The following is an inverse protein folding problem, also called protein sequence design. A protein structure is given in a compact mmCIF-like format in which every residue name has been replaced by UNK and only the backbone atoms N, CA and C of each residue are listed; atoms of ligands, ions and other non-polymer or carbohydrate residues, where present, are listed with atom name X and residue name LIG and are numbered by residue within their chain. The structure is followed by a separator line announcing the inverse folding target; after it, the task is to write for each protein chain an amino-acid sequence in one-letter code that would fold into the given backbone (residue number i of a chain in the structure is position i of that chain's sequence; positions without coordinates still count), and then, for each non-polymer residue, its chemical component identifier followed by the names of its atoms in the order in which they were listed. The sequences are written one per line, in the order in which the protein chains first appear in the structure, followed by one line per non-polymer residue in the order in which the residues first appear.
data_IF_517238107403
#
_entry.id   IF_517238107403
#
_cell.length_a   1.000
_cell.length_b   1.000
_cell.length_c   1.000
_cell.angle_alpha   90.00
_cell.angle_beta   90.00
_cell.angle_gamma   90.00
#
_symmetry.space_group_name_H-M   'P 1'
#
loop_
_entity.id
_entity.type
_entity.pdbx_description
1 polymer ?
#
# COMPACT_ATOMS: atom_id res chain seq x y z
N UNK A 1 -0.40 11.39 12.13
CA UNK A 1 -1.36 11.16 13.20
C UNK A 1 -1.74 10.95 14.66
N UNK A 2 -0.32 10.89 15.07
CA UNK A 2 -0.30 10.76 16.88
C UNK A 2 -0.24 12.35 17.19
N UNK A 3 0.88 13.53 16.62
CA UNK A 3 0.13 14.61 17.25
C UNK A 3 -1.25 15.06 17.03
N UNK A 4 -2.53 14.64 16.85
CA UNK A 4 -3.67 14.80 16.52
C UNK A 4 -4.30 13.96 17.19
N UNK A 5 -3.73 13.39 18.18
CA UNK A 5 -4.65 12.54 19.16
C UNK A 5 -4.71 10.96 18.51
N UNK A 6 -4.13 10.57 17.72
CA UNK A 6 -4.27 9.25 17.43
C UNK A 6 -3.37 8.16 18.08
N UNK A 7 -4.00 6.81 18.26
CA UNK A 7 -3.28 6.48 18.86
C UNK A 7 -2.71 4.99 17.31
N UNK A 8 -1.29 4.74 17.17
CA UNK A 8 -0.89 4.10 16.53
C UNK A 8 -0.43 3.17 16.82
N UNK A 9 -0.52 1.52 16.72
CA UNK A 9 -0.42 0.36 17.15
C UNK A 9 -0.02 -0.49 15.89
N UNK A 10 1.93 -0.47 15.67
CA UNK A 10 2.33 -1.39 15.35
C UNK A 10 2.10 -3.08 16.21
N UNK A 11 2.56 -4.08 14.96
CA UNK A 11 2.50 -5.55 15.49
C UNK A 11 1.61 -5.58 16.31
N UNK A 12 0.19 -4.95 15.89
CA UNK A 12 -0.87 -5.51 15.96
C UNK A 12 -1.68 -6.19 14.92
N UNK A 13 -1.90 -7.28 14.66
CA UNK A 13 -2.39 -7.69 13.44
C UNK A 13 -4.02 -7.94 14.16
N UNK A 14 -5.05 -7.70 13.47
CA UNK A 14 -6.60 -7.88 13.51
C UNK A 14 -6.78 -9.32 13.39
N UNK A 15 -7.09 -10.00 14.64
CA UNK A 15 -7.39 -11.37 14.24
C UNK A 15 -8.70 -11.67 13.89
N UNK A 16 -9.95 -10.80 14.92
CA UNK A 16 -11.01 -11.34 14.38
C UNK A 16 -12.05 -9.81 14.89
N UNK A 17 -13.24 -9.93 14.18
CA UNK A 17 -14.49 -9.23 14.58
C UNK A 17 -15.43 -9.67 15.17
N UNK A 18 -16.08 -8.91 15.40
CA UNK A 18 -17.06 -9.54 16.14
C UNK A 18 -19.05 -8.11 15.76
N UNK A 19 -19.54 -9.02 15.11
CA UNK A 19 -20.48 -7.96 14.34
C UNK A 19 -21.99 -8.76 15.00
N UNK A 20 -22.72 -7.91 15.78
CA UNK A 20 -24.02 -7.96 16.41
C UNK A 20 -24.72 -6.61 16.02
N UNK A 21 -26.00 -7.36 15.75
CA UNK A 21 -27.02 -6.33 14.90
C UNK A 21 -26.92 -5.46 13.81
N UNK A 22 -25.65 -5.71 13.15
CA UNK A 22 -25.33 -5.37 11.35
C UNK A 22 -24.36 -4.22 12.14
N UNK A 23 -23.61 -4.75 13.28
CA UNK A 23 -22.54 -3.42 13.23
C UNK A 23 -21.33 -4.38 14.03
N UNK A 24 -20.20 -3.57 13.46
CA UNK A 24 -18.91 -4.46 14.36
C UNK A 24 -18.98 -4.19 15.83
N UNK A 25 -19.32 -4.78 17.16
CA UNK A 25 -19.04 -4.09 18.10
C UNK A 25 -18.04 -4.68 18.45
N UNK A 26 -16.71 -5.96 18.34
CA UNK A 26 -15.25 -6.03 18.75
C UNK A 26 -14.30 -6.09 17.82
N UNK A 27 -13.10 -5.64 17.96
CA UNK A 27 -12.21 -5.95 17.41
C UNK A 27 -10.76 -6.86 18.37
N UNK A 28 -10.64 -7.74 17.97
CA UNK A 28 -9.72 -8.51 18.51
C UNK A 28 -7.89 -8.26 17.87
N UNK A 29 -7.19 -7.62 18.34
CA UNK A 29 -5.87 -7.63 18.02
C UNK A 29 -4.93 -8.90 18.24
N UNK A 30 -4.34 -9.26 18.06
CA UNK A 30 -2.94 -10.04 18.29
C UNK A 30 -1.45 -9.42 18.37
N UNK A 31 -0.55 -10.24 17.97
CA UNK A 31 0.58 -9.82 18.23
C UNK A 31 1.36 -9.06 19.67
N UNK A 32 1.97 -8.27 19.50
CA UNK A 32 2.72 -7.51 20.83
C UNK A 32 1.19 -6.82 21.92
N UNK A 33 0.32 -6.51 21.06
CA UNK A 33 -0.73 -5.75 21.58
C UNK A 33 -1.58 -6.68 22.62
N UNK A 34 -2.14 -7.14 21.98
CA UNK A 34 -3.53 -8.39 22.65
C UNK A 34 -4.43 -7.76 23.20
N UNK A 35 -5.67 -7.35 22.68
CA UNK A 35 -6.43 -6.68 22.63
C UNK A 35 -8.03 -6.43 22.27
N UNK A 36 -8.65 -6.19 22.87
CA UNK A 36 -9.68 -5.82 22.19
C UNK A 36 -10.68 -4.70 22.37
N UNK A 37 -10.89 -4.06 21.02
CA UNK A 37 -11.48 -3.05 20.83
C UNK A 37 -12.80 -2.35 20.58
N UNK A 38 -13.30 -1.27 21.50
CA UNK A 38 -14.98 -1.55 20.99
C UNK A 38 -14.98 -0.25 19.89
N UNK A 39 -15.16 -0.96 18.60
CA UNK A 39 -15.42 0.82 17.90
C UNK A 39 -16.25 1.42 17.09
N UNK A 40 -16.67 2.77 17.35
CA UNK A 40 -18.11 3.15 16.70
C UNK A 40 -17.62 2.84 14.95
N UNK A 41 -16.94 3.04 14.05
CA UNK A 41 -16.26 2.48 13.20
C UNK A 41 -15.68 2.09 12.65
N UNK A 42 -15.54 1.29 11.54
CA UNK A 42 -13.98 0.49 11.15
C UNK A 42 -14.29 0.72 9.91
N UNK A 43 -12.44 0.99 9.46
CA UNK A 43 -12.22 1.70 8.15
C UNK A 43 -11.19 0.14 7.58
N UNK A 44 -11.24 -0.50 6.66
CA UNK A 44 -10.51 -1.40 6.72
C UNK A 44 -9.98 -0.98 5.40
N UNK A 45 -8.13 -0.47 5.48
CA UNK A 45 -7.31 -0.38 4.38
C UNK A 45 -6.19 -1.35 4.32
N UNK A 46 -6.52 -2.65 4.31
CA UNK A 46 -5.27 -3.41 4.92
C UNK A 46 -4.51 -3.89 3.15
N UNK A 47 -4.82 -3.18 2.19
CA UNK A 47 -4.26 -3.21 0.52
C UNK A 47 -4.58 -4.62 0.44
N UNK A 48 -3.92 -5.68 -0.03
CA UNK A 48 -3.66 -6.75 -0.66
C UNK A 48 -4.33 -7.83 0.42
N UNK A 49 -4.37 -7.77 1.76
CA UNK A 49 -5.94 -8.21 2.84
C UNK A 49 -6.81 -7.86 2.80
N UNK A 50 -7.49 -6.63 2.10
CA UNK A 50 -8.82 -5.91 2.21
C UNK A 50 -10.04 -7.16 2.21
N UNK A 51 -9.53 -8.24 1.59
CA UNK A 51 -10.43 -9.65 1.77
C UNK A 51 -10.36 -10.30 2.55
N UNK A 52 -9.39 -10.70 3.12
CA UNK A 52 -9.25 -11.55 4.41
C UNK A 52 -9.48 -10.80 5.61
N UNK A 53 -9.49 -9.33 5.55
CA UNK A 53 -9.92 -8.86 6.58
C UNK A 53 -11.45 -8.37 6.69
N UNK A 54 -11.91 -8.56 5.22
CA UNK A 54 -13.55 -8.03 5.24
C UNK A 54 -14.19 -9.28 5.58
N UNK A 55 -13.30 -10.15 5.41
CA UNK A 55 -14.33 -11.91 5.54
C UNK A 55 -14.48 -11.71 7.27
N UNK A 56 -13.62 -10.97 8.13
CA UNK A 56 -13.72 -11.27 9.50
C UNK A 56 -15.14 -10.28 10.04
N UNK A 57 -15.49 -9.52 9.49
CA UNK A 57 -16.51 -8.73 9.26
C UNK A 57 -17.98 -9.58 8.63
N UNK A 58 -17.76 -10.89 8.04
CA UNK A 58 -18.80 -11.24 7.28
C UNK A 58 -19.32 -10.47 6.16
N UNK A 59 -18.30 -9.56 5.42
CA UNK A 59 -18.19 -8.70 4.12
C UNK A 59 -17.38 -9.34 3.40
N UNK A 60 -17.59 -9.10 1.57
CA UNK A 60 -16.67 -9.52 0.86
C UNK A 60 -16.15 -8.54 -0.06
N UNK A 61 -14.67 -8.64 -0.23
CA UNK A 61 -13.97 -7.90 -0.73
C UNK A 61 -13.17 -8.49 -2.01
N UNK A 62 -13.49 -8.04 -3.49
CA UNK A 62 -12.48 -8.93 -3.93
C UNK A 62 -11.34 -8.61 -4.88
N UNK A 63 -9.96 -8.94 -4.54
CA UNK A 63 -8.50 -8.76 -4.20
C UNK A 63 -8.04 -9.75 -5.80
N UNK A 64 -7.45 -9.00 -6.84
CA UNK A 64 -6.23 -9.62 -7.58
C UNK A 64 -4.87 -9.52 -7.17
N UNK A 65 -4.42 -9.87 -6.32
CA UNK A 65 -3.09 -9.10 -5.82
C UNK A 65 -2.13 -9.40 -7.02
N UNK A 66 -1.47 -8.87 -7.14
CA UNK A 66 0.07 -9.14 -8.13
C UNK A 66 1.12 -8.53 -7.74
N UNK A 67 2.26 -9.47 -7.60
CA UNK A 67 3.48 -9.51 -7.04
C UNK A 67 4.12 -8.92 -8.22
N UNK A 68 5.79 -7.99 -8.05
CA UNK A 68 6.43 -7.39 -8.99
C UNK A 68 7.75 -7.51 -8.32
N UNK A 69 8.61 -7.56 -9.12
CA UNK A 69 10.12 -7.55 -8.55
C UNK A 69 10.24 -5.94 -8.82
N UNK A 70 11.68 -5.39 -8.27
CA UNK A 70 12.34 -4.63 -8.56
C UNK A 70 13.49 -4.96 -8.55
N UNK A 71 14.98 -4.51 -9.46
CA UNK A 71 16.19 -4.55 -8.89
C UNK A 71 17.26 -4.05 -9.01
N UNK A 72 18.23 -3.24 -8.13
CA UNK A 72 18.83 -2.55 -7.87
C UNK A 72 20.37 -2.56 -8.99
N UNK A 73 20.65 -1.90 -9.51
CA UNK A 73 21.88 -2.29 -10.41
C UNK A 73 23.11 -0.81 -9.66
N UNK A 74 24.37 -1.55 -9.62
CA UNK A 74 25.49 -0.35 -9.59
C UNK A 74 25.25 0.58 -10.66
N UNK A 75 25.07 1.61 -11.26
CA UNK A 75 25.28 2.67 -12.25
C UNK A 75 25.58 3.89 -11.96
N UNK A 76 26.28 4.96 -11.90
CA UNK A 76 26.78 5.98 -12.25
C UNK A 76 26.83 6.80 -13.25
N UNK A 77 25.79 7.27 -13.84
CA UNK A 77 25.79 8.34 -15.01
C UNK A 77 24.30 8.42 -15.46
N UNK A 78 23.12 7.82 -14.77
CA UNK A 78 21.91 7.56 -15.17
C UNK A 78 21.26 9.74 -14.54
N UNK A 79 20.82 10.52 -15.69
CA UNK A 79 20.19 11.83 -14.79
C UNK A 79 19.07 11.53 -14.79
N UNK A 80 18.20 11.29 -16.06
CA UNK A 80 16.94 11.14 -16.45
C UNK A 80 16.21 9.96 -15.61
N UNK A 81 14.83 9.86 -15.46
CA UNK A 81 14.22 8.56 -15.23
C UNK A 81 13.74 8.03 -16.88
N UNK A 82 14.43 7.15 -17.12
CA UNK A 82 13.90 6.42 -18.48
C UNK A 82 12.47 5.56 -18.18
N UNK A 83 11.66 5.71 -19.28
CA UNK A 83 10.39 4.88 -19.34
C UNK A 83 10.31 4.11 -20.63
N UNK A 84 9.70 3.47 -20.85
CA UNK A 84 9.19 2.61 -22.14
C UNK A 84 8.33 3.36 -22.95
N UNK A 85 7.47 4.23 -22.64
CA UNK A 85 6.77 4.82 -23.15
C UNK A 85 5.80 4.09 -24.32
N UNK A 86 5.74 2.93 -23.95
CA UNK A 86 4.52 1.78 -24.27
C UNK A 86 3.57 1.16 -23.26
N UNK A 87 2.33 0.82 -24.34
CA UNK A 87 1.56 0.13 -23.38
C UNK A 87 1.99 -0.74 -21.92
N UNK A 88 1.69 -0.89 -21.25
CA UNK A 88 2.64 -1.21 -19.60
C UNK A 88 2.41 -2.60 -19.46
N UNK A 89 3.95 -3.37 -19.43
CA UNK A 89 4.36 -4.28 -19.50
C UNK A 89 5.57 -4.42 -18.68
N UNK A 90 5.99 -5.61 -18.84
CA UNK A 90 7.66 -5.70 -17.71
C UNK A 90 8.45 -4.56 -18.09
N UNK A 91 9.47 -4.32 -17.19
CA UNK A 91 10.62 -3.53 -17.58
C UNK A 91 10.56 -2.08 -17.97
N UNK A 92 9.45 -1.95 -17.71
CA UNK A 92 9.59 -0.40 -18.45
C UNK A 92 9.69 0.88 -17.65
N UNK A 93 10.16 0.94 -16.37
CA UNK A 93 10.33 1.78 -16.04
C UNK A 93 12.69 1.97 -15.40
N UNK A 94 13.36 2.49 -15.76
CA UNK A 94 14.57 2.65 -15.02
C UNK A 94 15.24 3.94 -14.29
N UNK A 95 15.33 3.89 -13.00
CA UNK A 95 15.03 5.02 -12.32
C UNK A 95 16.58 5.74 -11.45
N UNK A 96 17.61 6.37 -11.80
CA UNK A 96 18.36 6.80 -11.08
C UNK A 96 18.47 7.14 -9.39
N UNK A 97 19.26 6.46 -8.72
CA UNK A 97 18.98 6.68 -7.22
C UNK A 97 20.37 6.39 -6.66
N UNK A 98 20.97 7.52 -6.02
CA UNK A 98 22.32 7.00 -4.97
C UNK A 98 23.70 6.73 -5.58
N UNK A 99 24.14 6.69 -6.60
CA UNK A 99 25.00 5.65 -7.96
C UNK A 99 24.64 4.39 -7.89
N UNK A 100 23.11 4.37 -7.91
CA UNK A 100 22.67 3.14 -8.86
C UNK A 100 21.66 2.88 -9.80
N UNK A 101 20.77 2.22 -10.16
CA UNK A 101 20.06 2.16 -10.94
C UNK A 101 19.14 1.32 -10.66
N UNK A 102 17.70 1.88 -10.39
CA UNK A 102 16.37 0.60 -9.88
C UNK A 102 15.81 0.65 -11.17
N UNK A 103 15.67 -0.55 -11.54
CA UNK A 103 15.14 -1.25 -12.99
C UNK A 103 13.93 -2.31 -12.02
N UNK A 104 13.01 -1.82 -12.81
CA UNK A 104 10.94 -2.35 -12.63
C UNK A 104 10.19 -2.16 -13.88
N UNK A 105 9.56 -2.99 -13.62
CA UNK A 105 9.05 -4.17 -12.38
C UNK A 105 8.06 -5.26 -13.50
N UNK A 106 8.09 -6.67 -12.86
CA UNK A 106 7.21 -7.53 -13.70
C UNK A 106 5.83 -7.32 -12.67
N UNK A 107 4.84 -8.15 -13.37
CA UNK A 107 3.46 -8.37 -12.72
C UNK A 107 2.97 -9.54 -13.11
N UNK A 108 2.95 -10.38 -11.80
CA UNK A 108 2.46 -11.97 -11.92
C UNK A 108 1.49 -11.91 -10.47
N UNK A 109 0.44 -13.00 -11.06
CA UNK A 109 -0.88 -12.82 -10.04
C UNK A 109 -0.21 -13.46 -9.26
N UNK A 110 -0.86 -13.31 -7.95
CA UNK A 110 -0.57 -14.76 -6.35
C UNK A 110 -1.84 -14.36 -5.75
N UNK A 111 -2.20 -15.71 -5.25
CA UNK A 111 -3.18 -16.30 -4.18
C UNK A 111 -2.73 -15.65 -2.82
N UNK A 112 -1.51 -16.04 -2.59
CA UNK A 112 -1.26 -15.27 -1.04
C UNK A 112 -0.32 -14.32 -1.03
N UNK A 113 -0.58 -13.46 -0.91
CA UNK A 113 0.28 -11.79 -0.56
C UNK A 113 1.08 -11.89 0.44
N UNK A 114 0.72 -12.95 1.73
CA UNK A 114 2.27 -13.31 2.26
C UNK A 114 3.10 -14.05 1.84
N UNK A 115 2.54 -14.91 1.15
CA UNK A 115 3.44 -16.19 0.56
C UNK A 115 3.42 -16.62 -0.59
N UNK A 116 4.49 -15.81 -1.09
CA UNK A 116 4.65 -15.93 -3.08
C UNK A 116 6.00 -16.51 -3.20
N UNK A 117 5.95 -16.92 -4.10
CA UNK A 117 7.60 -17.29 -5.09
C UNK A 117 8.40 -16.22 -5.15
N UNK A 118 9.50 -16.02 -5.39
CA UNK A 118 10.60 -14.98 -5.55
C UNK A 118 11.43 -15.81 -6.65
N UNK A 119 11.22 -15.85 -7.71
CA UNK A 119 12.02 -16.46 -8.80
C UNK A 119 13.07 -15.78 -9.88
N UNK A 120 14.03 -16.21 -10.18
CA UNK A 120 15.33 -15.31 -10.90
C UNK A 120 14.88 -15.10 -11.64
N UNK A 121 13.81 -15.89 -13.10
CA UNK A 121 13.62 -15.13 -14.00
C UNK A 121 13.05 -13.74 -13.97
N UNK A 122 12.51 -13.58 -12.97
CA UNK A 122 11.54 -12.39 -12.91
C UNK A 122 12.63 -11.05 -12.86
N UNK A 123 13.58 -11.70 -12.11
CA UNK A 123 15.26 -10.50 -12.01
C UNK A 123 16.00 -10.41 -13.70
N UNK A 124 15.85 -11.28 -13.84
CA UNK A 124 16.51 -12.19 -15.11
C UNK A 124 15.38 -11.09 -16.31
N UNK A 125 14.44 -11.26 -16.33
CA UNK A 125 13.15 -10.42 -17.10
C UNK A 125 13.35 -9.09 -17.05
N UNK A 126 13.61 -9.04 -15.95
CA UNK A 126 13.50 -6.87 -15.50
C UNK A 126 14.76 -6.43 -15.84
N UNK A 127 15.89 -7.09 -15.44
CA UNK A 127 17.21 -6.77 -16.53
C UNK A 127 17.55 -6.70 -17.79
N UNK A 128 17.04 -7.93 -18.92
CA UNK A 128 16.72 -7.90 -20.24
C UNK A 128 15.85 -7.08 -20.90
N UNK A 129 14.52 -6.53 -20.17
CA UNK A 129 13.67 -5.61 -20.79
C UNK A 129 14.10 -4.03 -20.17
N UNK A 130 15.07 -3.72 -19.31
CA UNK A 130 15.40 -2.47 -18.66
C UNK A 130 17.05 -2.19 -19.69
N UNK A 131 17.94 -2.96 -20.21
CA UNK A 131 18.73 -3.38 -20.99
C UNK A 131 18.17 -2.22 -22.23
N UNK A 132 17.17 -3.02 -22.71
CA UNK A 132 16.59 -2.81 -23.99
C UNK A 132 16.52 -1.14 -24.03
N UNK A 133 16.33 -0.04 -23.02
CA UNK A 133 16.33 0.96 -23.09
C UNK A 133 17.76 1.42 -22.41
N UNK A 134 18.78 0.81 -21.66
CA UNK A 134 19.96 1.27 -20.98
C UNK A 134 20.68 -0.05 -20.64
N UNK A 135 21.62 -0.20 -22.18
CA UNK A 135 22.46 -1.33 -22.39
C UNK A 135 23.66 -2.14 -21.30
N UNK A 136 23.75 -0.61 -20.35
CA UNK A 136 24.67 -1.20 -19.79
C UNK A 136 24.49 -1.88 -18.59
N UNK A 137 23.06 -1.52 -18.05
CA UNK A 137 22.64 -2.49 -16.57
C UNK A 137 22.48 -3.88 -17.03
N UNK A 138 22.54 -4.63 -18.05
CA UNK A 138 23.31 -5.73 -18.25
C UNK A 138 24.19 -6.91 -17.81
N UNK A 139 25.56 -6.07 -17.24
CA UNK A 139 26.66 -6.15 -16.92
C UNK A 139 26.53 -5.74 -15.67
N UNK A 140 26.00 -5.09 -15.27
CA UNK A 140 26.18 -4.06 -13.96
C UNK A 140 26.16 -4.86 -12.61
N UNK A 141 26.53 -4.54 -11.81
CA UNK A 141 26.82 -5.00 -10.55
C UNK A 141 24.98 -5.18 -9.75
N UNK A 142 24.47 -6.71 -9.51
CA UNK A 142 23.32 -6.27 -8.88
C UNK A 142 23.63 -6.11 -7.19
N UNK A 143 23.05 -4.89 -6.86
CA UNK A 143 23.43 -4.52 -5.26
C UNK A 143 22.23 -5.08 -4.30
N UNK A 144 20.78 -5.03 -4.91
CA UNK A 144 19.65 -5.43 -4.22
C UNK A 144 18.60 -6.00 -4.90
N UNK A 145 17.42 -6.86 -4.49
CA UNK A 145 16.27 -6.79 -5.43
C UNK A 145 15.45 -7.60 -4.35
N UNK A 146 13.68 -6.81 -4.45
CA UNK A 146 12.85 -6.52 -3.65
C UNK A 146 11.58 -6.91 -4.90
N UNK A 147 10.49 -7.45 -3.58
CA UNK A 147 9.23 -7.80 -4.55
C UNK A 147 8.15 -7.15 -3.20
N UNK A 148 6.93 -6.43 -4.10
CA UNK A 148 5.93 -6.22 -3.45
C UNK A 148 4.62 -6.56 -4.04
N UNK A 149 3.44 -6.69 -3.43
CA UNK A 149 2.34 -6.83 -3.68
C UNK A 149 1.16 -5.84 -3.57
N UNK A 150 1.21 -5.57 -5.13
CA UNK A 150 -0.07 -4.78 -5.59
C UNK A 150 -1.75 -4.94 -5.15
N UNK A 151 -1.75 -3.92 -4.67
CA UNK A 151 -3.32 -4.53 -3.86
C UNK A 151 -4.69 -3.85 -4.49
N UNK A 152 -4.54 -4.94 -5.97
CA UNK A 152 -5.57 -4.90 -7.01
C UNK A 152 -6.66 -5.04 -6.84
N UNK A 153 -7.89 -4.52 -7.02
CA UNK A 153 -9.21 -4.33 -6.48
C UNK A 153 -10.13 -4.91 -8.27
N UNK A 154 -10.89 -6.22 -7.73
CA UNK A 154 -11.42 -6.49 -9.60
C UNK A 154 -12.98 -6.45 -8.71
N UNK A 155 -13.68 -5.37 -9.66
CA UNK A 155 -15.13 -4.80 -9.29
C UNK A 155 -15.80 -6.51 -9.70
N UNK A 156 -17.16 -6.78 -9.39
CA UNK A 156 -17.74 -7.14 -9.75
C UNK A 156 -18.76 -5.85 -10.53
N UNK A 157 -18.83 -6.97 -11.56
CA UNK A 157 -19.35 -5.68 -12.49
C UNK A 157 -20.70 -5.55 -12.26
N UNK A 158 -21.51 -6.61 -11.82
CA UNK A 158 -23.17 -6.82 -11.93
C UNK A 158 -23.23 -6.40 -10.16
N UNK A 159 -22.59 -6.28 -9.66
CA UNK A 159 -22.96 -6.62 -7.50
C UNK A 159 -23.16 -4.90 -6.96
N UNK A 160 -22.03 -4.12 -7.17
CA UNK A 160 -22.42 -3.31 -6.14
C UNK A 160 -22.48 -1.45 -6.38
N UNK A 161 -23.28 -0.60 -5.99
CA UNK A 161 -23.45 0.68 -6.22
C UNK A 161 -22.67 1.72 -5.73
N UNK A 162 -20.96 1.30 -5.17
CA UNK A 162 -20.52 1.42 -4.78
C UNK A 162 -19.96 3.25 -5.54
N UNK A 163 -20.01 3.96 -5.05
CA UNK A 163 -19.42 5.75 -5.38
C UNK A 163 -18.04 5.25 -6.11
N UNK A 164 -17.97 4.76 -7.48
CA UNK A 164 -17.24 4.58 -8.52
C UNK A 164 -16.63 6.39 -8.43
N UNK A 165 -15.71 6.55 -7.46
CA UNK A 165 -14.57 8.07 -7.98
C UNK A 165 -13.50 7.94 -9.22
N UNK A 166 -14.49 7.99 -10.16
CA UNK A 166 -12.79 7.59 -11.29
C UNK A 166 -12.27 7.92 -11.26
N UNK A 167 -10.80 7.23 -11.30
CA UNK A 167 -9.82 7.46 -11.02
C UNK A 167 -8.89 6.86 -9.80
N UNK A 168 -9.14 5.34 -9.86
CA UNK A 168 -8.23 4.52 -9.67
C UNK A 168 -8.29 3.86 -8.52
N UNK A 169 -8.93 4.38 -7.37
CA UNK A 169 -9.74 3.52 -5.81
C UNK A 169 -11.16 3.61 -5.53
N UNK A 170 -11.34 2.66 -4.90
CA UNK A 170 -12.98 2.77 -4.75
C UNK A 170 -13.05 2.78 -3.12
N UNK A 171 -14.52 3.40 -2.66
CA UNK A 171 -14.52 3.50 -1.19
C UNK A 171 -16.05 2.81 -1.38
N UNK A 172 -16.08 1.34 -0.56
CA UNK A 172 -17.09 0.56 -0.64
C UNK A 172 -17.55 0.35 0.81
N UNK A 173 -18.58 0.89 1.04
CA UNK A 173 -19.42 0.77 2.26
C UNK A 173 -20.39 -0.54 2.18
N UNK A 174 -19.99 -0.98 3.44
CA UNK A 174 -20.73 -2.38 3.89
C UNK A 174 -22.07 -2.31 4.31
N UNK A 175 -22.78 -1.11 4.73
CA UNK A 175 -23.97 -1.22 5.18
C UNK A 175 -25.27 -2.20 3.99
N UNK A 176 -25.33 -2.29 2.99
CA UNK A 176 -25.85 -2.88 1.76
C UNK A 176 -25.51 -4.52 2.23
N UNK A 177 -24.46 -4.86 2.67
CA UNK A 177 -23.75 -5.87 3.28
C UNK A 177 -24.62 -6.28 4.24
N UNK A 178 -25.12 -5.86 5.14
CA UNK A 178 -25.36 -6.05 6.63
C UNK A 178 -25.16 -5.25 7.49
N UNK A 179 -23.30 -4.55 7.50
CA UNK A 179 -22.90 -4.17 8.30
C UNK A 179 -22.74 -2.53 8.12
N UNK A 180 -23.55 -1.55 9.15
CA UNK A 180 -23.61 -0.24 8.75
C UNK A 180 -22.14 0.32 9.56
N UNK A 181 -21.43 0.36 10.19
CA UNK A 181 -20.43 0.76 10.38
C UNK A 181 -18.98 -0.05 9.89
N UNK A 182 -18.96 -0.27 9.08
CA UNK A 182 -17.24 -0.44 8.28
C UNK A 182 -17.72 0.10 6.54
N UNK A 183 -16.35 0.29 6.26
CA UNK A 183 -16.03 0.70 5.41
C UNK A 183 -14.59 -0.16 4.67
N UNK A 184 -14.13 -0.48 3.46
CA UNK A 184 -13.26 -0.43 2.66
C UNK A 184 -12.81 0.36 1.44
N UNK A 185 -11.03 0.56 1.82
CA UNK A 185 -10.77 1.46 0.74
C UNK A 185 -9.51 0.89 0.03
N UNK A 186 -10.07 0.25 -1.72
CA UNK A 186 -8.86 -0.73 -1.94
C UNK A 186 -8.84 0.14 -3.12
N UNK A 187 -8.12 -0.47 -3.92
CA UNK A 187 -7.13 0.06 -5.38
C UNK A 187 -6.52 1.27 -4.64
N UNK A 188 -5.88 2.35 -5.86
CA UNK A 188 -5.44 3.42 -5.37
C UNK A 188 -3.91 2.93 -5.98
N UNK A 189 -2.97 4.27 -5.96
CA UNK A 189 -1.64 4.33 -6.07
C UNK A 189 -1.31 5.43 -4.64
N UNK A 190 0.14 4.83 -4.29
CA UNK A 190 0.66 5.63 -3.47
C UNK A 190 0.57 7.57 -4.25
N UNK A 191 0.81 7.44 -5.30
CA UNK A 191 0.68 9.08 -5.71
C UNK A 191 -1.42 10.02 -5.51
N UNK A 192 -1.82 8.43 -5.08
CA UNK A 192 -3.42 9.50 -4.65
C UNK A 192 -4.00 8.97 -3.52
N UNK A 193 -2.29 8.23 -2.13
CA UNK A 193 -3.24 8.07 -1.37
C UNK A 193 -3.39 9.81 -0.22
N UNK A 194 -3.45 10.48 -0.30
CA UNK A 194 -4.25 11.89 -0.16
C UNK A 194 -5.34 12.00 -0.08
N UNK A 195 -5.71 11.53 -1.25
CA UNK A 195 -7.35 11.76 -1.81
C UNK A 195 -7.84 10.48 -1.38
N UNK A 196 -7.49 9.53 -1.06
CA UNK A 196 -7.89 8.69 -0.93
C UNK A 196 -8.59 8.39 0.74
N UNK A 197 -7.47 9.32 1.98
CA UNK A 197 -7.23 9.44 2.85
C UNK A 197 -8.57 10.84 3.12
N UNK A 198 -9.07 11.54 2.23
CA UNK A 198 -9.37 12.62 2.05
C UNK A 198 -11.08 12.32 2.18
N UNK A 199 -11.55 11.03 1.05
CA UNK A 199 -12.68 10.79 0.76
C UNK A 199 -12.80 9.38 2.14
N UNK A 200 -12.25 9.09 2.45
CA UNK A 200 -12.54 7.88 3.39
C UNK A 200 -12.61 8.71 4.62
N UNK A 201 -12.34 9.86 4.66
CA UNK A 201 -12.33 10.79 6.81
C UNK A 201 -13.67 11.61 6.08
N UNK A 202 -13.67 12.19 5.34
CA UNK A 202 -15.19 12.88 5.24
C UNK A 202 -16.15 11.48 5.37
N UNK A 203 -16.01 10.56 4.33
CA UNK A 203 -17.46 9.29 4.98
C UNK A 203 -17.47 9.30 6.77
N UNK A 204 -16.37 8.74 7.26
CA UNK A 204 -16.16 8.78 8.72
C UNK A 204 -16.64 9.81 9.44
N UNK A 205 -16.82 11.13 8.73
CA UNK A 205 -17.12 12.57 9.61
C UNK A 205 -18.63 12.11 9.15
N UNK A 206 -19.08 12.32 8.34
CA UNK A 206 -20.53 12.00 8.10
C UNK A 206 -21.20 10.98 9.06
N UNK A 207 -20.50 9.95 9.03
CA UNK A 207 -21.02 8.67 9.79
C UNK A 207 -20.86 8.89 11.23
N UNK A 208 -19.92 9.63 11.64
CA UNK A 208 -19.74 10.03 13.33
C UNK A 208 -20.33 11.35 13.42
N UNK A 209 -21.33 12.40 12.39
CA UNK A 209 -21.74 13.65 13.09
C UNK A 209 -20.51 14.77 13.13
N UNK A 210 -19.69 14.55 13.01
CA UNK A 210 -18.60 15.81 12.81
C UNK A 210 -18.13 16.43 11.32
N UNK A 211 -18.35 17.55 11.97
CA UNK A 211 -18.47 18.63 10.93
C UNK A 211 -17.64 19.47 10.81
N UNK A 212 -16.19 19.15 9.84
CA UNK A 212 -15.25 19.74 9.72
C UNK A 212 -14.38 19.49 8.23
N UNK A 213 -13.73 20.58 7.40
CA UNK A 213 -13.11 20.61 6.50
C UNK A 213 -11.88 19.81 6.59
N UNK A 214 -11.44 19.49 5.34
CA UNK A 214 -10.81 18.57 5.11
C UNK A 214 -9.31 19.42 4.70
N UNK A 215 -8.49 19.99 5.72
CA UNK A 215 -7.55 20.72 5.37
C UNK A 215 -5.87 19.82 5.19
N UNK A 216 -5.71 18.59 4.60
CA UNK A 216 -4.39 17.58 4.19
C UNK A 216 -4.33 18.07 3.10
N UNK A 217 -4.71 18.91 1.92
CA UNK A 217 -4.44 19.28 0.77
C UNK A 217 -3.35 20.63 1.14
N UNK A 218 -3.19 21.59 2.31
CA UNK A 218 -2.51 22.65 2.95
C UNK A 218 -1.85 22.31 4.10
N UNK A 219 -1.99 21.12 4.52
CA UNK A 219 -0.79 20.80 5.60
C UNK A 219 0.22 19.86 5.02
N UNK A 220 1.73 20.47 5.51
CA UNK A 220 2.92 19.64 5.25
C UNK A 220 2.79 18.50 6.42
N UNK A 221 2.81 17.44 5.78
CA UNK A 221 3.48 15.77 6.73
C UNK A 221 5.04 16.60 8.03
N UNK A 222 4.87 15.76 9.07
CA UNK A 222 5.63 15.80 10.20
C UNK A 222 7.23 15.58 9.49
N UNK A 223 8.31 16.11 10.04
CA UNK A 223 9.38 15.92 9.67
C UNK A 223 9.91 16.42 7.91
N UNK A 224 9.01 16.64 7.16
CA UNK A 224 9.11 17.19 5.58
C UNK A 224 10.40 17.54 5.28
N UNK A 225 10.74 18.26 5.94
CA UNK A 225 11.89 18.80 5.63
C UNK A 225 13.30 18.68 6.56
N UNK A 226 13.47 17.70 7.19
CA UNK A 226 14.52 16.87 7.90
C UNK A 226 14.43 15.34 8.13
N UNK A 227 15.27 15.24 7.42
CA UNK A 227 15.65 13.97 7.11
C UNK A 227 15.76 12.80 7.75
N UNK A 228 16.48 13.25 9.18
CA UNK A 228 16.84 12.92 10.31
C UNK A 228 15.96 12.03 11.71
N UNK A 229 14.73 13.55 10.94
CA UNK A 229 13.61 12.96 11.51
C UNK A 229 12.93 11.96 11.40
N UNK A 230 12.93 11.50 9.63
CA UNK A 230 12.04 10.57 9.18
C UNK A 230 12.98 9.66 9.24
N UNK A 231 14.03 9.51 9.21
CA UNK A 231 14.86 8.25 9.67
C UNK A 231 14.02 7.50 11.38
N UNK A 232 14.04 8.78 12.42
CA UNK A 232 14.03 8.53 13.43
C UNK A 232 12.10 7.78 13.85
N UNK A 233 11.16 8.59 12.52
CA UNK A 233 9.77 7.94 12.16
C UNK A 233 9.57 6.82 11.74
N UNK A 234 11.10 5.96 10.73
CA UNK A 234 11.18 4.70 10.15
C UNK A 234 11.95 3.84 11.40
N UNK A 235 12.61 3.87 11.94
CA UNK A 235 12.92 2.82 13.65
C UNK A 235 11.25 3.04 14.09
N UNK A 236 11.03 4.41 14.86
CA UNK A 236 9.84 4.16 15.85
C UNK A 236 8.66 3.29 15.34
N UNK A 237 8.47 3.60 14.24
CA UNK A 237 7.41 2.63 13.50
C UNK A 237 7.41 0.93 13.04
N UNK A 238 8.80 0.81 13.01
CA UNK A 238 9.25 -0.08 12.20
C UNK A 238 9.22 -0.42 10.40
N UNK A 239 9.29 0.77 10.00
CA UNK A 239 9.04 1.25 8.77
C UNK A 239 10.17 0.42 7.93
N UNK A 240 11.10 -0.35 8.43
CA UNK A 240 12.35 -0.60 7.47
C UNK A 240 12.06 -1.44 6.65
N UNK A 241 12.05 -1.28 4.92
CA UNK A 241 12.52 -2.16 4.09
C UNK A 241 13.57 -2.70 3.43
N UNK A 242 13.54 -3.70 2.44
CA UNK A 242 14.87 -4.29 1.77
C UNK A 242 15.39 -3.35 1.13
N UNK A 243 14.78 -2.05 0.74
CA UNK A 243 15.45 -1.00 -0.08
C UNK A 243 15.82 -0.32 0.70
N UNK A 244 16.15 -0.14 2.04
CA UNK A 244 16.68 0.61 2.84
C UNK A 244 17.69 0.37 3.50
N UNK A 245 18.30 -0.63 3.53
CA UNK A 245 19.29 -1.69 3.49
C UNK A 245 20.68 -0.75 3.32
N UNK A 246 21.60 -0.22 3.94
CA UNK A 246 22.48 0.79 3.71
C UNK A 246 21.75 2.41 3.29
N UNK A 247 20.69 2.49 3.36
CA UNK A 247 20.67 3.68 3.43
C UNK A 247 20.61 4.71 4.35
N UNK A 248 19.95 3.92 5.91
CA UNK A 248 19.05 4.55 6.77
C UNK A 248 20.55 4.23 7.28
N UNK A 249 20.59 5.29 8.23
CA UNK A 249 21.86 5.48 9.56
C UNK A 249 23.39 5.89 8.62
N UNK A 250 23.32 6.31 7.53
CA UNK A 250 24.52 6.92 7.14
C UNK A 250 25.04 8.42 7.96
N UNK A 251 25.58 7.91 8.90
CA UNK A 251 26.26 9.68 9.32
C UNK A 251 27.02 10.21 8.18
#
# INVERSE_FOLDING_TARGET
ASENGARVRTHAPVTSMTVENGRVTAVTLGGDVDDTLRPRYVVNATGPHAGRVADMAGVSVSMRPTRGVMVSVAYDGLEPVLNRCREPDDGDIVVPHDGEVVLGTTSVPVDDPDAYEQSDWEIERTIEECATMLPSVAESERVRTWWGVRPLYEPDEAARGGRGISRGFHLLEHADEGVENCCSIVGGKLTTYRRMAEATADLVCDRLGVDADCETAERRLPGASDPSRLDEFVRQFDGQGPTDADLVGRE
#
